data_IF_292990707854
#
_entry.id   IF_292990707854
#
_cell.length_a   1.000
_cell.length_b   1.000
_cell.length_c   1.000
_cell.angle_alpha   90.00
_cell.angle_beta   90.00
_cell.angle_gamma   90.00
#
_symmetry.space_group_name_H-M   'P 1'
#
loop_
_entity.id
_entity.type
_entity.pdbx_description
1 polymer ?
#
# COMPACT_ATOMS: atom_id res chain seq x y z
N UNK A 1 12.79 -27.57 3.01
CA UNK A 1 11.87 -26.42 2.91
C UNK A 1 12.11 -25.65 4.09
N UNK A 2 11.80 -24.34 4.35
CA UNK A 2 11.27 -23.40 5.52
C UNK A 2 10.24 -22.22 5.03
N UNK A 3 9.64 -22.47 6.17
CA UNK A 3 8.38 -22.03 5.77
C UNK A 3 8.71 -20.66 7.31
N UNK A 4 8.57 -19.40 6.94
CA UNK A 4 8.92 -18.68 8.50
C UNK A 4 7.35 -17.46 8.23
N UNK A 5 6.65 -17.95 9.65
CA UNK A 5 5.32 -17.18 9.87
C UNK A 5 5.77 -15.72 11.19
N UNK A 6 5.70 -14.56 10.57
CA UNK A 6 5.38 -13.47 11.49
C UNK A 6 3.85 -12.89 11.64
N UNK A 7 3.27 -13.42 13.47
CA UNK A 7 2.20 -12.72 13.16
C UNK A 7 2.94 -11.14 13.83
N UNK A 8 1.73 -10.39 12.66
CA UNK A 8 1.92 -9.05 12.75
C UNK A 8 0.82 -8.52 14.32
N UNK A 9 1.55 -7.02 14.56
CA UNK A 9 0.79 -6.25 15.76
C UNK A 9 0.04 -5.42 14.80
N UNK A 10 -1.27 -5.30 15.73
CA UNK A 10 -2.29 -4.62 14.47
C UNK A 10 -1.78 -3.30 14.76
N UNK A 11 -1.85 -2.02 13.83
CA UNK A 11 -1.35 -0.56 13.83
C UNK A 11 0.01 -0.75 13.36
N UNK A 12 0.92 -1.68 13.43
CA UNK A 12 2.47 -1.91 12.74
C UNK A 12 2.21 -1.58 10.94
N UNK A 13 3.26 -0.95 10.08
CA UNK A 13 4.12 -1.25 9.11
C UNK A 13 5.20 -2.70 8.83
N UNK A 14 4.32 -3.07 8.22
CA UNK A 14 5.77 -4.16 7.61
C UNK A 14 6.39 -4.01 6.72
N UNK A 15 7.52 -4.29 6.37
CA UNK A 15 8.59 -3.81 5.03
C UNK A 15 8.81 -5.85 4.58
N UNK A 16 8.46 -6.29 3.33
CA UNK A 16 8.78 -7.45 2.95
C UNK A 16 9.87 -7.68 3.33
N UNK A 17 11.30 -6.45 2.51
CA UNK A 17 12.26 -7.10 1.88
C UNK A 17 13.55 -6.72 4.05
N UNK A 18 12.66 -6.33 4.94
CA UNK A 18 13.00 -6.18 6.22
C UNK A 18 12.92 -7.21 6.88
N UNK A 19 11.77 -7.85 6.78
CA UNK A 19 11.30 -9.49 6.89
C UNK A 19 12.26 -10.11 6.88
N UNK A 20 12.66 -10.37 5.65
CA UNK A 20 13.23 -11.09 4.70
C UNK A 20 14.72 -11.02 5.21
N UNK A 21 15.35 -9.64 5.52
CA UNK A 21 16.28 -9.97 6.39
C UNK A 21 16.49 -10.39 7.44
N UNK A 22 15.44 -10.25 8.50
CA UNK A 22 14.99 -10.82 9.88
C UNK A 22 15.00 -12.79 9.63
N UNK A 23 14.83 -13.18 8.30
CA UNK A 23 14.72 -14.50 7.99
C UNK A 23 16.09 -14.92 7.76
N UNK A 24 16.62 -14.06 6.89
CA UNK A 24 18.19 -14.57 6.98
C UNK A 24 18.96 -14.63 8.17
N UNK A 25 18.67 -13.67 9.23
CA UNK A 25 19.53 -14.14 10.14
C UNK A 25 19.34 -14.99 11.09
N UNK A 26 18.20 -15.45 10.68
CA UNK A 26 17.28 -17.16 11.55
C UNK A 26 18.04 -18.27 10.87
N UNK A 27 18.37 -17.95 9.15
CA UNK A 27 19.06 -19.25 8.59
C UNK A 27 20.18 -19.33 8.59
N UNK A 28 20.95 -18.46 9.31
CA UNK A 28 22.23 -18.57 10.04
C UNK A 28 23.39 -17.93 8.76
N UNK A 29 22.72 -16.68 7.94
CA UNK A 29 22.95 -16.38 6.74
C UNK A 29 22.82 -14.72 6.72
N UNK A 30 23.30 -14.39 7.21
CA UNK A 30 22.83 -12.71 7.88
C UNK A 30 24.15 -12.03 6.48
N UNK A 31 25.01 -12.88 6.30
CA UNK A 31 25.74 -12.73 5.00
C UNK A 31 25.45 -12.54 3.41
N UNK A 32 23.95 -13.56 3.73
CA UNK A 32 23.24 -13.88 2.02
C UNK A 32 22.42 -12.22 1.97
N UNK A 33 23.05 -12.29 0.52
CA UNK A 33 22.56 -11.09 -0.37
C UNK A 33 20.84 -11.37 -0.62
N UNK A 34 19.94 -10.48 -0.96
CA UNK A 34 19.06 -10.35 -1.53
C UNK A 34 18.77 -10.15 -2.60
N UNK A 35 18.24 -10.74 -3.13
CA UNK A 35 18.18 -10.63 -4.97
C UNK A 35 16.80 -10.47 -5.63
N UNK A 36 16.71 -9.09 -6.25
CA UNK A 36 14.79 -9.12 -6.85
C UNK A 36 15.56 -9.55 -8.49
N UNK A 37 14.77 -10.59 -8.71
CA UNK A 37 14.57 -10.82 -10.21
C UNK A 37 13.85 -10.28 -11.29
N UNK A 38 14.43 -10.19 -12.07
CA UNK A 38 13.22 -9.55 -13.19
C UNK A 38 12.03 -9.57 -13.33
N UNK A 39 11.68 -11.34 -13.13
CA UNK A 39 10.27 -11.21 -13.28
C UNK A 39 9.54 -11.13 -11.51
N UNK A 40 10.13 -9.86 -10.82
CA UNK A 40 9.96 -9.72 -9.20
C UNK A 40 9.88 -10.36 -8.24
N UNK A 41 10.02 -11.68 -8.67
CA UNK A 41 10.40 -12.59 -7.12
C UNK A 41 11.87 -12.63 -6.76
N UNK A 42 11.73 -13.13 -5.27
CA UNK A 42 12.98 -12.80 -4.10
C UNK A 42 13.69 -14.08 -4.84
N UNK A 43 15.07 -13.97 -4.03
CA UNK A 43 16.35 -15.14 -4.25
C UNK A 43 16.97 -14.44 -3.05
N UNK A 44 17.69 -15.26 -2.56
CA UNK A 44 18.83 -15.23 -1.68
C UNK A 44 20.14 -16.00 -1.87
N UNK A 45 21.18 -15.41 -2.62
CA UNK A 45 22.44 -15.66 -2.72
C UNK A 45 23.18 -15.91 -1.17
N UNK A 46 23.61 -17.07 -1.14
CA UNK A 46 24.45 -17.29 0.41
C UNK A 46 25.90 -17.23 0.05
N UNK A 47 26.85 -17.16 1.14
CA UNK A 47 28.07 -17.58 1.17
C UNK A 47 28.99 -18.72 0.48
N UNK A 48 29.82 -18.70 -0.54
CA UNK A 48 30.53 -19.55 -1.42
C UNK A 48 30.31 -21.10 -0.12
N UNK A 49 29.77 -21.99 -1.43
CA UNK A 49 29.42 -23.15 -1.10
C UNK A 49 27.93 -23.48 -1.04
N UNK A 50 27.55 -22.86 -0.30
CA UNK A 50 25.75 -23.17 0.16
C UNK A 50 25.05 -22.44 -1.02
N UNK A 51 23.63 -23.38 -1.30
CA UNK A 51 23.49 -23.08 -2.55
C UNK A 51 22.58 -22.14 -2.14
N UNK A 52 22.01 -21.56 -3.60
CA UNK A 52 21.21 -20.51 -3.51
C UNK A 52 19.77 -20.88 -2.90
N UNK A 53 18.66 -19.77 -2.86
CA UNK A 53 17.14 -20.00 -2.09
C UNK A 53 16.20 -19.25 -3.32
N UNK A 54 15.47 -20.02 -3.48
CA UNK A 54 14.15 -19.17 -4.13
C UNK A 54 13.12 -18.96 -2.59
N UNK A 55 12.77 -18.01 -3.22
CA UNK A 55 11.81 -17.42 -1.79
C UNK A 55 10.39 -16.90 -2.69
N UNK A 56 9.70 -16.95 -2.17
CA UNK A 56 8.28 -16.48 -2.14
C UNK A 56 7.60 -16.28 -0.98
N UNK A 57 7.16 -14.87 -0.69
CA UNK A 57 6.05 -13.79 -0.03
C UNK A 57 5.03 -14.38 0.29
N UNK A 58 4.08 -14.64 0.86
CA UNK A 58 2.83 -13.92 0.98
C UNK A 58 1.92 -13.11 2.66
N UNK A 59 1.18 -12.72 2.55
CA UNK A 59 0.72 -11.66 3.71
C UNK A 59 -0.98 -11.33 3.50
N UNK A 60 -1.03 -11.40 4.61
CA UNK A 60 -2.62 -11.41 5.35
C UNK A 60 -2.47 -9.89 5.99
N UNK A 61 -3.96 -9.32 6.69
CA UNK A 61 -3.82 -8.29 7.65
C UNK A 61 -3.12 -8.79 9.18
N UNK A 62 -2.71 -10.12 9.60
CA UNK A 62 -2.76 -10.65 10.66
C UNK A 62 -1.02 -11.21 10.33
N UNK A 63 -0.68 -11.94 9.61
CA UNK A 63 0.04 -12.38 8.74
C UNK A 63 1.29 -12.10 8.64
N UNK A 64 2.42 -11.85 8.15
CA UNK A 64 3.29 -12.50 6.91
C UNK A 64 4.07 -13.68 7.03
N UNK A 65 4.36 -14.42 5.60
CA UNK A 65 5.00 -15.61 5.38
C UNK A 65 6.02 -15.31 4.39
N UNK A 66 6.86 -16.49 4.48
CA UNK A 66 7.96 -16.38 3.40
C UNK A 66 8.19 -18.11 3.64
N UNK A 67 8.00 -19.02 2.25
CA UNK A 67 8.68 -20.64 1.66
C UNK A 67 10.16 -19.48 1.14
N UNK A 68 10.73 -20.37 1.91
CA UNK A 68 12.36 -20.56 0.97
C UNK A 68 13.24 -22.13 0.83
N UNK A 69 13.42 -22.67 -0.45
CA UNK A 69 13.86 -23.34 -0.87
C UNK A 69 14.72 -23.60 -1.99
N UNK A 70 15.45 -24.52 -1.60
CA UNK A 70 16.89 -25.08 -2.83
C UNK A 70 16.55 -25.75 -3.71
N UNK A 71 15.46 -26.19 -3.89
CA UNK A 71 15.39 -27.20 -5.47
C UNK A 71 14.61 -26.14 -6.55
N UNK A 72 14.99 -24.99 -6.72
CA UNK A 72 14.46 -24.21 -7.91
C UNK A 72 13.23 -23.29 -7.25
N UNK A 73 12.29 -22.77 -8.40
CA UNK A 73 11.49 -21.72 -8.35
C UNK A 73 10.39 -22.37 -7.10
N UNK A 74 9.75 -21.44 -6.09
CA UNK A 74 8.79 -21.43 -5.07
C UNK A 74 8.01 -20.57 -5.10
N UNK A 75 6.52 -20.93 -5.26
CA UNK A 75 5.48 -20.18 -5.06
C UNK A 75 4.79 -20.34 -3.70
N UNK A 76 3.99 -19.60 -2.99
CA UNK A 76 3.57 -19.81 -1.69
C UNK A 76 2.54 -18.50 -1.45
N UNK A 77 1.85 -19.12 -1.09
CA UNK A 77 0.60 -17.94 -0.20
C UNK A 77 -0.24 -18.56 0.83
N UNK A 78 -0.97 -17.76 1.38
CA UNK A 78 -1.61 -17.76 2.96
C UNK A 78 -2.87 -16.79 2.62
N UNK A 79 -3.87 -17.13 3.12
CA UNK A 79 -5.10 -16.43 3.54
C UNK A 79 -4.98 -17.10 4.96
N UNK A 80 -6.18 -15.91 5.73
CA UNK A 80 -6.54 -16.39 6.89
C UNK A 80 -8.05 -16.62 6.87
N UNK A 81 -8.18 -18.00 7.87
CA UNK A 81 -9.18 -18.84 7.83
C UNK A 81 -10.31 -17.91 8.01
N UNK A 82 -11.44 -18.26 7.74
CA UNK A 82 -12.83 -17.28 8.11
C UNK A 82 -13.29 -16.32 7.46
N UNK A 83 -12.54 -16.50 6.25
CA UNK A 83 -12.42 -14.78 5.08
C UNK A 83 -13.72 -14.92 4.73
N UNK A 84 -14.77 -14.26 4.75
CA UNK A 84 -16.38 -14.24 3.76
C UNK A 84 -15.71 -14.26 2.34
N UNK A 85 -16.00 -15.24 1.50
CA UNK A 85 -16.00 -14.98 -0.05
C UNK A 85 -17.01 -14.01 -0.35
N UNK A 86 -16.31 -13.35 -1.42
CA UNK A 86 -17.28 -12.39 -2.37
C UNK A 86 -17.83 -13.17 -3.49
N UNK A 87 -19.13 -13.41 -4.01
CA UNK A 87 -20.07 -14.30 -4.79
C UNK A 87 -18.98 -13.92 -6.32
N UNK A 88 -18.46 -12.79 -6.47
CA UNK A 88 -17.98 -12.03 -7.40
C UNK A 88 -16.11 -12.97 -7.76
N UNK A 89 -15.61 -13.12 -6.95
CA UNK A 89 -14.51 -14.12 -6.71
C UNK A 89 -14.44 -15.55 -7.23
N UNK A 90 -15.98 -15.70 -7.25
CA UNK A 90 -16.02 -17.28 -7.70
C UNK A 90 -15.91 -17.30 -9.22
N UNK A 91 -16.44 -16.20 -10.00
CA UNK A 91 -16.62 -16.07 -11.33
C UNK A 91 -14.83 -15.92 -11.84
N UNK A 92 -14.49 -15.84 -11.30
CA UNK A 92 -12.44 -15.64 -11.81
C UNK A 92 -12.03 -17.37 -12.21
N UNK A 93 -12.39 -17.78 -11.18
CA UNK A 93 -12.18 -19.79 -10.90
C UNK A 93 -12.39 -20.35 -12.23
N UNK A 94 -11.76 -21.61 -12.45
CA UNK A 94 -11.99 -22.04 -13.25
C UNK A 94 -13.17 -23.25 -13.47
N UNK A 95 -14.05 -23.54 -14.44
CA UNK A 95 -15.66 -23.47 -14.38
C UNK A 95 -15.43 -25.35 -13.44
N UNK A 96 -14.12 -26.16 -13.58
CA UNK A 96 -14.30 -26.98 -12.68
C UNK A 96 -14.30 -26.84 -11.01
N UNK A 97 -13.59 -25.69 -10.80
CA UNK A 97 -13.17 -25.31 -9.53
C UNK A 97 -14.91 -24.54 -9.08
N UNK A 98 -15.73 -24.06 -9.90
CA UNK A 98 -16.98 -23.26 -9.70
C UNK A 98 -18.12 -24.62 -9.68
N UNK A 99 -17.49 -25.15 -10.33
CA UNK A 99 -18.70 -27.05 -10.41
C UNK A 99 -18.43 -27.35 -9.06
N UNK A 100 -17.62 -27.56 -8.47
CA UNK A 100 -16.69 -27.91 -7.24
C UNK A 100 -17.69 -27.54 -5.79
N UNK A 101 -17.22 -26.18 -5.94
CA UNK A 101 -17.88 -24.89 -5.03
C UNK A 101 -19.35 -25.53 -5.09
N UNK A 102 -20.14 -25.49 -6.08
CA UNK A 102 -21.50 -25.46 -6.14
C UNK A 102 -22.23 -26.72 -5.27
N UNK A 103 -21.54 -27.94 -5.41
CA UNK A 103 -21.94 -28.45 -4.45
C UNK A 103 -21.98 -29.03 -2.87
N UNK A 104 -21.31 -27.75 -2.57
CA UNK A 104 -21.35 -27.43 -0.98
C UNK A 104 -22.28 -26.38 -0.65
N UNK A 105 -23.00 -25.78 0.07
CA UNK A 105 -23.91 -25.10 1.24
C UNK A 105 -22.87 -23.82 1.41
N UNK A 106 -23.25 -23.31 0.16
CA UNK A 106 -22.94 -21.61 0.14
C UNK A 106 -22.92 -21.04 1.75
N UNK A 107 -21.61 -20.10 1.54
CA UNK A 107 -21.60 -19.78 3.50
C UNK A 107 -21.02 -20.89 4.73
N UNK A 108 -21.79 -22.04 4.32
CA UNK A 108 -20.73 -23.07 5.61
C UNK A 108 -19.28 -23.12 6.02
N UNK A 109 -19.42 -23.55 6.67
CA UNK A 109 -17.22 -23.42 6.65
C UNK A 109 -16.60 -24.34 5.81
N UNK A 110 -17.22 -25.09 6.26
CA UNK A 110 -16.55 -26.28 4.17
C UNK A 110 -16.16 -25.56 3.22
N UNK A 111 -17.37 -24.64 2.90
CA UNK A 111 -17.84 -24.05 1.28
C UNK A 111 -16.47 -23.16 2.04
N UNK A 112 -16.15 -22.34 2.62
CA UNK A 112 -15.19 -21.23 3.01
C UNK A 112 -13.74 -21.97 2.93
N UNK A 113 -13.64 -23.29 3.65
CA UNK A 113 -12.35 -23.55 3.80
C UNK A 113 -12.12 -23.99 2.18
N UNK A 114 -13.11 -25.20 1.50
CA UNK A 114 -12.80 -25.44 -0.21
C UNK A 114 -12.51 -24.60 -0.58
N UNK A 115 -13.11 -22.99 -1.01
CA UNK A 115 -12.55 -21.86 -1.25
C UNK A 115 -11.45 -21.26 -1.17
N UNK A 116 -10.98 -21.48 0.01
CA UNK A 116 -9.56 -21.02 0.57
C UNK A 116 -8.74 -21.58 -0.26
N UNK A 117 -8.84 -22.73 -0.24
CA UNK A 117 -7.48 -23.97 -0.43
C UNK A 117 -7.84 -23.86 -2.35
N UNK A 118 -8.35 -23.69 -2.57
CA UNK A 118 -8.61 -23.20 -4.15
C UNK A 118 -7.70 -21.79 -4.31
N UNK A 119 -8.30 -21.04 -3.43
CA UNK A 119 -7.47 -19.53 -3.87
C UNK A 119 -6.41 -19.73 -3.56
N UNK A 120 -5.57 -20.30 -2.56
CA UNK A 120 -4.41 -20.42 -2.34
C UNK A 120 -3.54 -21.18 -3.21
N UNK A 121 -3.83 -22.00 -3.57
CA UNK A 121 -2.96 -23.34 -4.79
C UNK A 121 -2.71 -22.30 -5.78
N UNK A 122 -4.09 -21.98 -6.59
CA UNK A 122 -4.25 -21.08 -7.56
C UNK A 122 -2.96 -19.81 -7.65
N UNK A 123 -2.97 -19.13 -6.37
CA UNK A 123 -1.56 -17.88 -6.53
C UNK A 123 -0.50 -18.61 -5.98
N UNK A 124 -0.63 -19.86 -5.33
CA UNK A 124 0.93 -20.26 -5.36
C UNK A 124 1.41 -20.96 -6.80
N UNK A 125 0.34 -21.45 -7.36
CA UNK A 125 0.72 -21.67 -8.70
C UNK A 125 1.44 -20.62 -9.76
N UNK A 126 0.25 -19.40 -9.62
CA UNK A 126 0.70 -18.45 -10.19
C UNK A 126 2.00 -17.91 -9.81
N UNK A 127 2.12 -17.31 -8.61
CA UNK A 127 3.50 -17.02 -7.82
C UNK A 127 4.79 -18.14 -8.54
N UNK A 128 5.12 -19.22 -8.17
CA UNK A 128 6.11 -19.74 -8.90
C UNK A 128 5.94 -19.71 -10.09
N UNK A 129 5.05 -19.37 -11.08
CA UNK A 129 5.65 -19.30 -12.60
C UNK A 129 6.35 -17.49 -12.95
N UNK A 130 5.98 -16.89 -12.40
CA UNK A 130 6.80 -15.79 -11.85
C UNK A 130 6.37 -14.47 -12.34
N UNK A 131 4.30 -14.95 -12.52
CA UNK A 131 3.83 -14.32 -13.34
C UNK A 131 2.62 -13.60 -12.37
N UNK A 132 2.60 -11.96 -12.60
CA UNK A 132 1.00 -11.92 -11.85
C UNK A 132 0.16 -12.19 -11.97
N UNK A 133 -1.11 -11.40 -11.68
CA UNK A 133 -2.40 -11.62 -11.29
C UNK A 133 -3.04 -11.69 -13.22
N UNK A 134 -2.13 -11.27 -13.66
CA UNK A 134 -2.91 -11.16 -15.54
C UNK A 134 -2.36 -12.82 -16.10
N UNK A 135 -2.15 -13.34 -15.30
CA UNK A 135 -2.09 -14.67 -15.75
C UNK A 135 -3.47 -15.53 -15.12
N UNK A 136 -4.51 -15.49 -15.95
CA UNK A 136 -5.87 -15.97 -15.46
C UNK A 136 -6.58 -16.69 -14.56
N UNK A 137 -6.49 -16.54 -13.84
CA UNK A 137 -7.37 -17.92 -13.20
C UNK A 137 -8.14 -18.95 -13.39
N UNK A 138 -8.56 -18.32 -14.46
CA UNK A 138 -9.63 -19.56 -15.13
C UNK A 138 -9.25 -20.61 -15.99
N UNK A 139 -7.87 -20.07 -16.59
CA UNK A 139 -6.77 -20.98 -17.85
C UNK A 139 -6.32 -22.30 -16.79
N UNK A 140 -6.79 -22.61 -15.77
CA UNK A 140 -6.14 -24.20 -15.11
C UNK A 140 -6.89 -24.02 -14.10
N UNK A 141 -6.94 -25.14 -13.72
CA UNK A 141 -7.65 -25.99 -12.63
C UNK A 141 -7.30 -26.61 -11.64
N UNK A 142 -7.02 -26.48 -9.73
CA UNK A 142 -6.25 -26.92 -9.07
C UNK A 142 -7.41 -28.55 -8.31
N UNK A 143 -8.33 -28.19 -8.73
CA UNK A 143 -9.51 -29.55 -8.74
C UNK A 143 -9.45 -30.35 -10.19
N UNK A 144 -9.40 -32.10 -9.94
CA UNK A 144 -9.22 -32.70 -10.55
C UNK A 144 -11.06 -33.13 -11.04
N UNK A 145 -10.87 -34.11 -11.95
CA UNK A 145 -12.45 -34.31 -12.50
C UNK A 145 -13.54 -35.17 -11.55
N UNK A 146 -12.66 -35.74 -10.55
CA UNK A 146 -13.49 -36.52 -9.76
C UNK A 146 -13.60 -35.64 -8.15
N UNK A 147 -13.27 -34.00 -8.24
CA UNK A 147 -13.48 -33.40 -7.70
C UNK A 147 -12.36 -33.59 -6.21
N UNK A 148 -11.41 -34.21 -6.41
CA UNK A 148 -10.02 -34.19 -5.83
C UNK A 148 -8.97 -33.04 -5.86
N UNK A 149 -8.26 -32.65 -5.21
CA UNK A 149 -7.28 -31.15 -4.94
C UNK A 149 -6.05 -32.06 -5.50
N UNK A 150 -5.73 -31.58 -6.89
CA UNK A 150 -4.01 -31.89 -7.82
C UNK A 150 -3.28 -31.73 -7.17
N UNK A 151 -2.58 -32.83 -7.00
CA UNK A 151 -0.75 -32.90 -5.85
C UNK A 151 0.30 -32.48 -7.16
N UNK A 152 -0.08 -32.02 -8.48
CA UNK A 152 0.75 -31.63 -9.45
C UNK A 152 -0.15 -30.86 -10.68
N UNK A 153 0.67 -29.75 -11.16
CA UNK A 153 0.14 -29.10 -12.28
C UNK A 153 1.37 -29.50 -13.58
N UNK A 154 1.23 -28.67 -14.52
CA UNK A 154 1.86 -28.80 -15.54
C UNK A 154 2.37 -27.08 -15.56
N UNK A 155 3.53 -26.64 -16.01
CA UNK A 155 3.69 -25.38 -16.71
C UNK A 155 3.83 -25.09 -17.49
N UNK A 156 4.19 -24.09 -18.49
CA UNK A 156 4.21 -23.95 -19.70
C UNK A 156 4.50 -23.97 -20.56
N UNK A 157 6.22 -24.73 -20.31
CA UNK A 157 6.92 -25.67 -20.50
C UNK A 157 6.96 -27.40 -20.48
N UNK A 158 5.31 -27.57 -20.29
CA UNK A 158 5.25 -29.17 -19.95
C UNK A 158 5.82 -29.69 -18.98
N UNK A 159 6.49 -28.96 -18.16
CA UNK A 159 7.09 -29.90 -16.87
C UNK A 159 6.12 -29.98 -15.45
N UNK A 160 5.86 -30.96 -15.06
CA UNK A 160 5.35 -31.33 -13.74
C UNK A 160 5.77 -30.76 -12.77
N UNK A 161 4.81 -29.81 -11.90
CA UNK A 161 5.55 -28.63 -10.60
C UNK A 161 4.12 -29.67 -9.10
N UNK A 162 4.66 -29.20 -8.50
CA UNK A 162 4.19 -30.35 -7.24
C UNK A 162 3.44 -29.04 -6.50
N UNK A 163 1.70 -29.03 -5.98
CA UNK A 163 1.36 -28.11 -5.05
C UNK A 163 0.46 -28.94 -4.12
N UNK A 164 0.74 -28.33 -2.84
CA UNK A 164 0.02 -28.96 -1.57
C UNK A 164 -0.41 -27.68 -0.85
N UNK A 165 -0.58 -28.11 0.42
CA UNK A 165 -1.15 -27.01 1.51
C UNK A 165 -0.78 -27.73 2.98
N UNK A 166 0.34 -27.35 3.52
CA UNK A 166 0.82 -27.46 4.75
C UNK A 166 0.38 -26.57 5.64
N UNK A 167 -0.20 -27.51 7.21
CA UNK A 167 -0.50 -26.71 8.20
C UNK A 167 0.79 -25.90 8.63
N UNK A 168 0.74 -24.43 8.45
CA UNK A 168 2.00 -23.45 9.13
C UNK A 168 0.83 -22.33 9.98
N UNK A 169 0.08 -22.56 10.53
CA UNK A 169 -0.56 -21.95 11.84
C UNK A 169 -2.54 -22.47 11.86
N UNK A 170 -3.15 -22.32 12.73
CA UNK A 170 -4.01 -23.06 13.11
C UNK A 170 -4.95 -21.56 12.22
N UNK A 171 -4.80 -20.75 12.15
CA UNK A 171 -5.60 -19.71 11.68
C UNK A 171 -4.80 -19.07 10.37
N UNK A 172 -4.49 -19.98 9.70
CA UNK A 172 -3.87 -19.80 8.65
C UNK A 172 -4.85 -20.88 7.60
N UNK A 173 -5.05 -21.09 6.19
CA UNK A 173 -5.05 -21.59 5.13
C UNK A 173 -3.55 -21.50 4.41
N UNK A 174 -2.99 -22.33 3.31
CA UNK A 174 -1.71 -21.45 3.03
C UNK A 174 -1.39 -22.76 1.75
N UNK A 175 -0.82 -22.54 0.77
CA UNK A 175 -0.31 -23.24 -0.48
C UNK A 175 1.07 -22.79 -1.05
N UNK A 176 1.55 -24.27 -1.09
CA UNK A 176 3.24 -24.09 -1.80
C UNK A 176 3.33 -24.86 -3.07
N UNK A 177 3.37 -24.35 -3.95
CA UNK A 177 3.53 -24.30 -5.17
C UNK A 177 5.65 -24.86 -5.89
N UNK A 178 6.17 -25.86 -6.06
CA UNK A 178 7.57 -26.06 -5.91
C UNK A 178 7.70 -26.78 -7.31
N UNK A 179 8.85 -26.90 -8.26
CA UNK A 179 9.39 -27.76 -9.26
C UNK A 179 9.64 -29.12 -7.94
N UNK A 180 10.31 -28.83 -7.24
CA UNK A 180 10.74 -30.64 -6.38
C UNK A 180 9.75 -30.59 -5.89
N UNK A 181 9.23 -31.95 -5.12
CA UNK A 181 8.69 -32.81 -4.74
C UNK A 181 8.56 -32.19 -3.24
N UNK A 182 6.95 -32.24 -2.55
CA UNK A 182 7.26 -32.10 -1.14
C UNK A 182 7.90 -32.87 -0.72
N UNK A 183 8.92 -32.11 0.42
CA UNK A 183 10.08 -32.80 1.47
C UNK A 183 9.54 -32.23 2.63
N UNK A 184 10.51 -32.67 3.50
CA UNK A 184 10.28 -32.49 4.95
C UNK A 184 10.15 -30.56 4.86
N UNK A 185 9.01 -30.58 5.74
CA UNK A 185 9.20 -28.68 5.95
C UNK A 185 9.38 -28.27 7.14
N UNK A 186 10.40 -27.55 7.45
CA UNK A 186 10.35 -26.59 8.92
C UNK A 186 9.66 -25.50 8.87
N UNK A 187 9.12 -25.64 9.86
CA UNK A 187 7.72 -24.01 10.24
C UNK A 187 8.45 -23.46 11.00
N UNK A 188 8.82 -22.18 11.11
CA UNK A 188 9.60 -21.05 11.94
C UNK A 188 8.26 -20.24 12.48
N UNK A 189 7.91 -20.21 13.63
CA UNK A 189 6.75 -19.19 13.91
C UNK A 189 7.44 -18.32 15.23
N UNK A 190 7.32 -17.10 14.63
CA UNK A 190 7.45 -15.59 15.61
C UNK A 190 6.45 -14.73 15.54
N UNK A 191 6.37 -13.68 16.69
CA UNK A 191 5.57 -12.71 16.94
C UNK A 191 6.31 -11.56 16.61
N UNK A 192 5.77 -10.05 16.46
CA UNK A 192 6.70 -9.20 16.25
C UNK A 192 6.59 -8.99 18.18
N UNK A 193 7.66 -8.51 18.66
CA UNK A 193 7.54 -8.21 19.82
C UNK A 193 7.20 -6.41 19.76
N UNK A 194 6.97 -5.82 18.97
CA UNK A 194 6.53 -4.20 18.78
C UNK A 194 7.27 -3.36 18.93
N UNK A 195 8.60 -4.09 19.28
CA UNK A 195 9.84 -3.13 18.93
C UNK A 195 10.04 -2.84 17.75
N UNK A 196 10.81 -2.06 16.89
CA UNK A 196 11.33 -1.73 15.91
C UNK A 196 12.65 -2.24 15.59
N UNK A 197 13.22 -2.46 14.46
CA UNK A 197 14.18 -3.53 14.12
C UNK A 197 15.59 -2.05 13.84
N UNK A 198 15.03 -1.20 13.51
CA UNK A 198 16.38 0.24 13.20
C UNK A 198 15.69 1.13 14.37
N UNK A 199 16.88 1.98 15.20
CA UNK A 199 16.45 2.46 15.69
C UNK A 199 16.13 4.07 14.87
N UNK A 200 15.13 4.65 15.69
CA UNK A 200 14.74 5.63 15.22
C UNK A 200 15.23 6.75 14.39
N UNK A 201 16.67 7.03 14.68
CA UNK A 201 17.30 7.87 14.00
C UNK A 201 17.82 7.56 12.51
N UNK A 202 17.70 5.88 12.46
CA UNK A 202 18.68 5.43 11.13
C UNK A 202 17.43 5.26 9.99
N UNK A 203 15.95 5.24 10.72
CA UNK A 203 14.75 5.13 9.89
C UNK A 203 14.38 6.53 9.59
N UNK A 204 14.24 7.61 9.82
CA UNK A 204 14.44 8.96 9.97
C UNK A 204 15.49 9.54 8.85
N UNK A 205 16.76 9.11 8.90
CA UNK A 205 17.49 9.26 8.03
C UNK A 205 16.97 8.14 6.30
N UNK A 206 15.99 7.54 6.68
CA UNK A 206 15.93 6.53 5.22
C UNK A 206 14.38 7.74 4.80
N UNK A 207 14.08 8.24 5.46
CA UNK A 207 13.06 9.08 4.78
C UNK A 207 13.38 10.87 4.30
N UNK A 208 14.09 10.92 4.96
CA UNK A 208 15.14 12.18 4.73
C UNK A 208 15.61 11.86 3.53
N UNK A 209 16.20 11.33 3.31
CA UNK A 209 17.50 11.18 1.86
C UNK A 209 16.08 10.91 0.91
N UNK A 210 14.90 10.63 1.13
CA UNK A 210 14.33 10.45 -0.52
C UNK A 210 13.29 11.51 -0.43
N UNK A 211 13.46 12.80 0.31
CA UNK A 211 12.08 14.11 0.61
C UNK A 211 12.17 14.52 2.04
N UNK A 212 12.03 16.03 2.09
CA UNK A 212 11.69 16.65 2.95
C UNK A 212 10.05 16.33 3.78
N UNK A 213 9.92 16.06 4.74
CA UNK A 213 9.09 15.97 5.28
C UNK A 213 9.04 16.96 6.94
N UNK A 214 7.52 17.36 7.43
CA UNK A 214 7.32 18.27 8.23
C UNK A 214 7.86 17.23 9.77
N UNK A 215 7.81 17.68 10.49
CA UNK A 215 8.23 17.18 11.88
C UNK A 215 7.03 16.15 11.84
N UNK A 216 5.72 16.75 12.24
CA UNK A 216 4.88 15.72 12.43
C UNK A 216 4.34 14.58 11.64
N UNK A 217 4.87 14.79 10.17
CA UNK A 217 4.78 13.90 9.67
C UNK A 217 5.72 12.71 9.64
N UNK A 218 7.27 12.88 9.63
CA UNK A 218 8.37 12.26 10.45
C UNK A 218 7.40 11.99 11.94
N UNK A 219 7.62 11.99 12.29
CA UNK A 219 7.09 11.78 13.96
C UNK A 219 5.80 10.24 13.57
N UNK A 220 4.58 10.52 12.55
CA UNK A 220 3.91 9.97 12.23
C UNK A 220 4.20 8.64 12.01
N UNK A 221 5.42 8.98 10.63
CA UNK A 221 6.09 7.81 10.13
C UNK A 221 6.98 6.72 10.93
N UNK A 222 7.51 7.51 11.92
CA UNK A 222 8.28 6.69 12.97
C UNK A 222 7.49 5.59 14.14
N UNK A 223 6.20 6.48 14.54
CA UNK A 223 5.57 5.81 14.81
C UNK A 223 4.68 4.47 14.30
N UNK A 224 4.44 4.62 13.11
CA UNK A 224 4.20 3.66 11.72
C UNK A 224 5.46 2.53 11.70
N UNK A 225 6.61 2.71 12.34
CA UNK A 225 7.51 1.63 12.20
C UNK A 225 8.05 0.63 13.73
N UNK A 226 6.27 1.34 14.06
CA UNK A 226 6.67 0.95 15.76
C UNK A 226 7.55 1.47 17.01
N UNK A 227 7.96 2.55 16.74
CA UNK A 227 9.25 3.28 17.92
C UNK A 227 8.05 4.22 19.02
N UNK A 228 8.62 4.02 20.12
CA UNK A 228 7.64 4.50 21.29
C UNK A 228 7.29 5.99 20.75
N UNK A 229 6.23 6.60 21.29
CA UNK A 229 5.73 8.20 21.06
C UNK A 229 7.13 8.84 21.71
N UNK A 230 7.91 8.67 22.50
CA UNK A 230 8.68 9.45 23.29
C UNK A 230 9.62 9.68 22.54
N UNK A 231 10.48 8.26 21.85
CA UNK A 231 11.49 8.38 21.14
C UNK A 231 11.36 8.40 19.90
N UNK A 232 10.14 8.62 19.26
CA UNK A 232 9.76 9.34 18.15
C UNK A 232 10.02 10.69 18.02
N UNK A 233 9.65 11.35 19.25
CA UNK A 233 9.41 13.11 19.57
C UNK A 233 11.08 13.42 19.75
N UNK A 234 11.72 12.43 20.20
CA UNK A 234 12.77 13.21 21.26
C UNK A 234 13.88 13.10 19.67
N UNK A 235 13.99 11.86 18.51
CA UNK A 235 14.42 11.55 17.01
C UNK A 235 13.86 13.19 16.14
N UNK A 236 12.82 13.43 16.20
CA UNK A 236 12.45 14.75 15.54
C UNK A 236 12.99 16.18 16.24
N UNK A 237 12.49 16.07 17.31
CA UNK A 237 13.30 16.92 18.13
C UNK A 237 15.14 17.27 18.09
N UNK A 238 15.70 16.20 17.89
CA UNK A 238 16.96 16.24 17.60
C UNK A 238 17.58 16.64 16.39
N UNK A 239 16.67 16.00 15.18
CA UNK A 239 16.69 16.25 13.67
C UNK A 239 16.49 17.66 14.02
N UNK A 240 15.57 18.49 14.34
CA UNK A 240 15.12 19.86 13.75
C UNK A 240 16.05 20.88 14.64
N UNK A 241 16.59 20.66 15.28
CA UNK A 241 17.74 21.19 16.40
C UNK A 241 19.48 21.30 16.02
N UNK A 242 19.00 20.22 14.80
CA UNK A 242 20.53 19.86 14.00
C UNK A 242 19.97 20.52 12.15
N UNK A 243 19.44 21.07 12.29
CA UNK A 243 19.11 21.38 11.31
C UNK A 243 18.34 20.61 9.53
N UNK A 244 18.08 19.02 10.20
CA UNK A 244 17.91 18.46 8.86
C UNK A 244 16.18 18.02 9.22
N UNK A 245 15.31 19.15 9.71
CA UNK A 245 13.65 19.15 9.31
C UNK A 245 13.48 20.58 9.93
N UNK A 246 13.04 21.55 9.36
CA UNK A 246 12.79 22.94 9.21
C UNK A 246 11.10 22.98 8.81
N UNK A 247 10.34 23.16 9.70
CA UNK A 247 8.84 23.24 9.31
C UNK A 247 8.48 24.34 8.87
N UNK A 248 9.35 25.80 9.29
CA UNK A 248 9.28 26.85 8.37
C UNK A 248 9.50 26.88 7.32
N UNK A 249 10.23 26.22 6.94
CA UNK A 249 10.72 26.36 5.75
C UNK A 249 9.97 25.08 4.14
N UNK A 250 9.34 24.24 5.36
CA UNK A 250 8.82 23.19 4.49
C UNK A 250 7.26 23.85 4.42
N UNK A 251 6.83 24.32 5.01
CA UNK A 251 5.45 24.98 4.77
C UNK A 251 5.55 26.57 4.47
N UNK A 252 6.66 27.55 3.99
CA UNK A 252 7.11 27.91 2.98
C UNK A 252 6.57 27.90 1.20
N UNK A 253 7.11 26.59 1.32
CA UNK A 253 7.97 25.95 0.31
C UNK A 253 6.79 25.03 -0.21
N UNK A 254 5.74 24.65 0.41
CA UNK A 254 4.07 24.26 0.79
C UNK A 254 3.71 25.29 0.34
N UNK A 255 3.03 26.39 1.06
CA UNK A 255 2.12 27.51 0.66
C UNK A 255 2.41 27.83 -0.77
N UNK A 256 3.66 28.36 -0.91
CA UNK A 256 4.28 28.97 -2.36
C UNK A 256 3.28 28.16 -3.47
N UNK A 257 3.64 27.10 -3.56
CA UNK A 257 3.30 25.98 -4.74
C UNK A 257 1.86 25.67 -4.43
N UNK A 258 1.42 25.87 -3.62
CA UNK A 258 -0.33 25.79 -3.16
C UNK A 258 -1.04 26.75 -3.73
N UNK A 259 -0.20 28.49 -3.60
CA UNK A 259 -1.16 29.24 -3.99
C UNK A 259 -1.32 29.22 -5.67
N UNK A 260 0.01 29.22 -6.53
CA UNK A 260 0.24 28.65 -7.66
C UNK A 260 -0.61 27.65 -8.17
N UNK A 261 -1.39 26.78 -7.55
CA UNK A 261 -2.54 25.85 -7.66
C UNK A 261 -3.56 26.06 -7.64
N UNK A 262 -3.69 27.74 -7.36
CA UNK A 262 -5.11 28.58 -6.82
C UNK A 262 -6.24 28.30 -5.70
N UNK A 263 -5.51 27.10 -4.56
CA UNK A 263 -5.63 26.74 -2.90
C UNK A 263 -5.95 28.43 -2.46
N UNK A 264 -6.84 28.61 -1.80
CA UNK A 264 -6.89 30.05 -0.78
C UNK A 264 -6.30 29.22 0.40
N UNK A 265 -5.59 30.31 1.24
CA UNK A 265 -5.20 30.28 2.99
C UNK A 265 -5.66 29.64 3.84
N UNK A 266 -7.16 29.65 4.21
CA UNK A 266 -8.01 28.19 4.88
C UNK A 266 -7.07 27.27 4.03
N UNK A 267 -7.31 26.48 3.35
CA UNK A 267 -7.50 25.11 3.13
C UNK A 267 -5.32 24.92 2.92
N UNK A 268 -4.84 25.76 2.76
CA UNK A 268 -3.25 25.55 2.52
C UNK A 268 -2.89 25.61 3.90
N UNK A 269 -3.36 26.62 5.24
CA UNK A 269 -3.45 26.20 6.75
C UNK A 269 -3.69 24.39 7.20
N UNK A 270 -5.30 24.70 6.69
CA UNK A 270 -5.40 23.13 7.04
C UNK A 270 -4.63 21.74 6.64
N UNK A 271 -4.22 21.97 5.51
CA UNK A 271 -3.01 20.88 4.87
C UNK A 271 -1.54 20.72 5.50
N UNK A 272 -1.07 22.08 5.97
CA UNK A 272 -0.48 21.87 6.91
C UNK A 272 -0.32 21.30 8.08
N UNK A 273 -1.68 21.93 8.41
CA UNK A 273 -1.42 21.17 9.91
C UNK A 273 -2.11 19.77 9.97
N UNK A 274 -2.44 19.56 9.06
CA UNK A 274 -2.69 17.76 8.88
C UNK A 274 -1.66 16.75 8.58
N UNK A 275 -0.69 18.08 7.73
CA UNK A 275 0.75 16.89 8.14
C UNK A 275 1.97 17.73 8.86
N UNK A 276 1.44 18.42 10.16
CA UNK A 276 1.50 18.50 11.72
C UNK A 276 2.51 19.51 11.36
N UNK A 277 2.45 20.83 11.00
CA UNK A 277 3.39 21.82 11.22
C UNK A 277 2.58 22.59 12.58
N UNK A 278 3.09 23.25 13.01
CA UNK A 278 2.60 24.01 13.92
C UNK A 278 1.31 25.44 13.47
N UNK A 279 0.49 25.37 14.00
CA UNK A 279 -0.85 26.54 13.73
C UNK A 279 -0.24 27.96 13.11
N UNK A 280 0.58 28.55 14.19
CA UNK A 280 1.22 29.67 14.13
C UNK A 280 1.48 29.93 12.56
N UNK A 281 3.36 28.58 12.78
CA UNK A 281 4.40 28.36 11.38
C UNK A 281 2.79 28.18 10.36
N UNK A 282 1.89 27.61 10.19
CA UNK A 282 1.26 27.45 9.28
C UNK A 282 0.85 28.71 8.41
N UNK A 283 0.00 29.12 9.35
CA UNK A 283 -1.06 30.78 9.57
C UNK A 283 0.24 31.64 8.67
N UNK A 284 1.75 31.65 9.16
CA UNK A 284 2.47 32.87 8.84
C UNK A 284 3.01 32.05 7.51
N UNK A 285 3.10 31.06 7.04
CA UNK A 285 3.77 30.59 6.00
C UNK A 285 2.38 31.13 4.29
N UNK A 286 1.39 30.31 5.07
CA UNK A 286 -0.13 31.26 4.37
C UNK A 286 -0.21 32.58 3.79
N UNK A 287 -0.27 33.42 4.75
CA UNK A 287 -0.45 34.45 4.82
C UNK A 287 0.96 35.45 3.85
N UNK A 288 2.22 34.91 4.44
CA UNK A 288 3.30 35.34 3.31
C UNK A 288 3.20 35.36 2.31
N UNK A 289 3.05 33.92 1.72
CA UNK A 289 3.22 33.17 0.67
C UNK A 289 1.73 34.11 -0.41
N UNK A 290 0.72 34.44 0.53
CA UNK A 290 -0.53 35.36 -0.19
C UNK A 290 0.00 36.62 -0.89
N UNK A 291 0.60 37.14 0.68
CA UNK A 291 1.36 38.35 0.40
C UNK A 291 2.40 38.67 -0.88
N UNK A 292 2.79 37.69 -1.42
CA UNK A 292 3.90 37.74 -2.06
C UNK A 292 3.04 37.17 -3.48
N UNK A 293 2.28 36.99 -3.31
CA UNK A 293 1.67 36.43 -5.01
C UNK A 293 0.86 37.43 -5.40
N UNK A 294 0.58 38.23 -3.91
CA UNK A 294 -0.59 39.75 -4.45
C UNK A 294 -1.86 39.19 -5.52
N UNK A 295 -2.53 40.42 -5.20
CA UNK A 295 -3.94 40.39 -5.43
C UNK A 295 -4.96 39.57 -4.05
N UNK A 296 -5.99 39.93 -3.99
CA UNK A 296 -7.00 39.70 -3.05
C UNK A 296 -7.42 38.56 -3.63
N UNK A 297 -7.89 37.93 -2.19
CA UNK A 297 -9.04 36.29 -2.67
C UNK A 297 -9.70 36.11 -3.58
N UNK A 298 -10.58 37.80 -3.64
CA UNK A 298 -11.89 37.63 -4.38
C UNK A 298 -11.28 37.45 -5.90
N UNK A 299 -10.26 38.81 -6.35
CA UNK A 299 -9.40 38.69 -7.48
C UNK A 299 -9.11 37.13 -8.16
N UNK A 300 -8.64 36.39 -7.35
CA UNK A 300 -7.88 34.87 -7.43
C UNK A 300 -8.98 34.07 -7.32
N UNK A 301 -10.22 34.43 -6.99
CA UNK A 301 -11.75 33.36 -7.16
C UNK A 301 -12.44 33.81 -8.22
N UNK A 302 -12.19 35.22 -8.65
CA UNK A 302 -12.50 35.65 -9.73
C UNK A 302 -11.90 35.13 -10.92
N UNK A 303 -10.51 34.58 -11.38
CA UNK A 303 -9.87 34.27 -12.27
C UNK A 303 -10.67 32.56 -12.33
N UNK A 304 -10.30 32.14 -10.94
CA UNK A 304 -10.94 30.52 -11.30
C UNK A 304 -12.40 30.33 -11.71
N UNK A 305 -13.22 31.57 -11.18
CA UNK A 305 -14.21 31.59 -12.06
C UNK A 305 -14.62 31.54 -13.40
N UNK A 306 -13.57 32.78 -13.95
CA UNK A 306 -13.90 32.78 -15.78
C UNK A 306 -13.21 31.75 -16.25
N UNK A 307 -11.51 31.41 -15.65
CA UNK A 307 -11.57 30.28 -16.66
C UNK A 307 -12.22 28.92 -16.55
N UNK A 308 -13.57 28.50 -15.56
CA UNK A 308 -14.64 27.63 -15.73
C UNK A 308 -15.46 28.27 -16.18
N UNK A 309 -15.58 29.61 -16.92
CA UNK A 309 -16.81 29.65 -18.33
C UNK A 309 -16.36 29.53 -18.98
N UNK A 310 -15.14 30.17 -19.48
CA UNK A 310 -14.36 29.50 -20.43
C UNK A 310 -14.34 28.78 -21.19
N UNK A 311 -14.14 27.76 -20.43
CA UNK A 311 -13.83 26.01 -20.38
C UNK A 311 -15.11 25.28 -20.87
N UNK A 312 -16.61 26.45 -20.44
CA UNK A 312 -17.59 25.55 -20.93
C UNK A 312 -18.26 26.71 -22.15
N UNK A 313 -17.11 27.65 -22.83
CA UNK A 313 -17.91 28.17 -23.74
C UNK A 313 -18.20 29.19 -23.69
N UNK A 314 -18.74 29.50 -22.35
CA UNK A 314 -19.53 31.34 -22.11
C UNK A 314 -18.53 32.49 -22.38
N UNK A 315 -19.29 33.48 -23.14
CA UNK A 315 -18.61 34.64 -23.36
C UNK A 315 -19.23 35.39 -22.41
N UNK A 316 -18.35 37.05 -22.16
CA UNK A 316 -18.77 37.56 -20.63
C UNK A 316 -19.88 38.42 -21.25
N UNK A 317 -21.44 37.44 -22.08
CA UNK A 317 -23.00 38.47 -22.36
C UNK A 317 -23.43 36.98 -21.88
N UNK A 318 -23.38 36.06 -21.77
CA UNK A 318 -24.38 34.65 -21.41
C UNK A 318 -24.83 34.78 -20.20
N UNK A 319 -26.21 34.47 -20.06
CA UNK A 319 -26.68 34.41 -18.32
C UNK A 319 -26.17 33.05 -18.05
N UNK A 320 -25.06 33.51 -16.56
CA UNK A 320 -24.34 32.05 -16.17
C UNK A 320 -25.59 31.29 -15.70
N UNK A 321 -25.62 29.93 -16.64
CA UNK A 321 -27.10 28.93 -15.84
C UNK A 321 -26.72 28.72 -14.16
N UNK A 322 -27.49 28.39 -13.16
CA UNK A 322 -27.65 28.20 -12.25
C UNK A 322 -26.87 27.17 -11.45
N UNK A 323 -26.68 26.11 -12.70
CA UNK A 323 -26.13 24.71 -12.32
C UNK A 323 -25.02 24.33 -12.59
N UNK A 324 -24.24 26.13 -12.94
CA UNK A 324 -22.87 25.89 -13.05
C UNK A 324 -22.40 27.19 -12.08
N UNK A 325 -23.45 27.84 -11.43
CA UNK A 325 -23.05 28.53 -10.31
C UNK A 325 -22.71 27.86 -9.32
N UNK A 326 -23.87 26.83 -8.96
CA UNK A 326 -23.44 25.90 -7.94
C UNK A 326 -22.20 25.08 -8.55
N UNK A 327 -21.77 24.63 -9.36
CA UNK A 327 -20.34 24.24 -9.49
C UNK A 327 -19.26 25.16 -9.05
N UNK A 328 -18.91 26.10 -9.73
CA UNK A 328 -18.15 27.31 -9.48
C UNK A 328 -18.11 27.88 -7.82
N UNK A 329 -19.37 27.54 -7.17
CA UNK A 329 -19.31 27.58 -5.62
C UNK A 329 -18.78 26.72 -4.53
N UNK A 330 -19.20 25.18 -5.38
CA UNK A 330 -18.64 23.98 -4.69
C UNK A 330 -16.78 23.85 -5.13
N UNK A 331 -16.32 24.53 -6.29
CA UNK A 331 -15.47 24.67 -6.86
C UNK A 331 -14.28 25.44 -5.64
N UNK A 332 -14.51 26.49 -5.84
CA UNK A 332 -14.16 27.73 -4.94
C UNK A 332 -14.05 27.36 -3.33
N UNK A 333 -15.09 26.73 -2.91
CA UNK A 333 -15.40 26.22 -1.59
C UNK A 333 -14.38 25.83 -1.58
N UNK A 334 -14.31 24.15 -2.43
CA UNK A 334 -13.28 23.22 -2.23
C UNK A 334 -11.52 23.60 -2.45
N UNK A 335 -11.31 24.76 -2.51
CA UNK A 335 -10.18 25.58 -3.03
C UNK A 335 -10.18 26.27 -1.74
N UNK A 336 -10.49 26.69 -0.77
CA UNK A 336 -10.80 26.48 0.43
C UNK A 336 -10.94 28.38 0.05
N UNK A 337 -11.51 29.69 -0.20
CA UNK A 337 -12.20 30.70 -0.54
C UNK A 337 -13.27 30.69 0.12
N UNK A 338 -13.05 32.18 0.78
CA UNK A 338 -14.01 32.61 2.02
C UNK A 338 -15.41 32.28 1.52
N UNK A 339 -16.71 32.32 2.62
CA UNK A 339 -17.96 32.88 1.99
C UNK A 339 -17.79 33.73 1.20
N UNK A 340 -17.76 35.39 1.77
CA UNK A 340 -17.75 36.24 1.06
C UNK A 340 -17.46 36.63 0.40
N UNK A 341 -16.09 36.34 0.01
CA UNK A 341 -15.38 36.27 -1.42
C UNK A 341 -15.99 35.22 -2.85
N UNK A 342 -16.51 34.01 -2.50
CA UNK A 342 -17.64 33.39 -3.07
C UNK A 342 -18.90 34.10 -3.58
N UNK A 343 -19.72 34.84 -2.14
CA UNK A 343 -20.74 35.50 -2.64
C UNK A 343 -20.46 36.37 -3.69
N UNK A 344 -19.47 37.45 -3.33
CA UNK A 344 -18.79 38.43 -4.27
C UNK A 344 -18.94 38.11 -5.66
N UNK A 345 -17.92 37.01 -5.80
CA UNK A 345 -17.90 36.54 -7.05
C UNK A 345 -19.56 35.81 -7.95
N UNK A 346 -20.06 35.37 -6.93
CA UNK A 346 -21.35 34.90 -8.11
C UNK A 346 -22.38 36.31 -7.98
N UNK A 347 -22.25 36.87 -7.12
CA UNK A 347 -22.90 38.25 -7.34
C UNK A 347 -22.29 38.75 -8.62
N UNK A 348 -20.97 38.86 -9.05
CA UNK A 348 -20.05 39.81 -10.24
C UNK A 348 -21.05 38.84 -11.18
N UNK A 349 -21.17 37.47 -11.00
CA UNK A 349 -21.47 36.79 -12.45
C UNK A 349 -22.74 36.95 -12.73
N UNK A 350 -23.91 37.86 -11.44
CA UNK A 350 -25.16 38.07 -11.72
C UNK A 350 -25.26 39.40 -12.37
N UNK A 351 -24.29 40.73 -12.21
CA UNK A 351 -24.34 42.01 -12.54
C UNK A 351 -23.84 41.70 -13.93
N UNK A 352 -23.21 40.48 -14.18
CA UNK A 352 -22.49 40.58 -15.82
C UNK A 352 -23.53 39.46 -16.74
N UNK A 353 -25.06 39.16 -16.77
CA UNK A 353 -25.50 38.73 -17.23
C UNK A 353 -27.19 39.79 -17.60
#
# INVERSE_FOLDING_TARGET
>A
MDVFVLKKKQGRAYDSEELLRSVLIRLDAADAVLIRRENGTWGIERSAGKPALCVSVSHTSGYWACAAGEEGPVGFDIEERGRRVQPRTLRILHPAEQRYLAVLEEGSAEHGQAFLEIWTRKESYVKYLGRGLAFGMSSFSVVGKTGEFLKTLSDPDGRSVHVWSPDIASGLQAAICSAGKPGVLSVHRFSDPGQPVKPPLEHAADFLSRRDYASGQLKKKLLEKGHSPEAAAQTVQQLAQDGYIDDSRFAEDYAKRAIEKGKGRRRIVRELMERGVEPGEAQQAALQADDEAGGSDYERALAQAQSMLEKEGLAGEDPVPDKLKARIARRLSSLGYESQDIWRVLEHLRSEA
#
